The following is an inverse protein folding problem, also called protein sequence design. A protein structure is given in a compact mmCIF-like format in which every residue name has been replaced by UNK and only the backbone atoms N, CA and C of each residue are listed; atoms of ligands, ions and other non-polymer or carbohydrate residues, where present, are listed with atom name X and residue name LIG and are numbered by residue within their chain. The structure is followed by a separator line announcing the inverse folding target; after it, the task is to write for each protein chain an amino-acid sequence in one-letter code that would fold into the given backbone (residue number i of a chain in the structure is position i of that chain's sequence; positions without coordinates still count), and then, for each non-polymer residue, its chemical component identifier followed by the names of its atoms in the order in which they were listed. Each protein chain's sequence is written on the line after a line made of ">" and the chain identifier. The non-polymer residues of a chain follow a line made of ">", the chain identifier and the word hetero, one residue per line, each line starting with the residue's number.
data_IF_341026341217
#
_entry.id   IF_341026341217
#
_cell.length_a   1.000
_cell.length_b   1.000
_cell.length_c   1.000
_cell.angle_alpha   90.00
_cell.angle_beta   90.00
_cell.angle_gamma   90.00
#
_symmetry.space_group_name_H-M   'P 1'
#
loop_
_entity.id
_entity.type
_entity.pdbx_description
1 polymer ?
#
# COMPACT_ATOMS: atom_id res chain seq x y z
N UNK A 1 14.55 -25.07 -37.99
CA UNK A 1 14.85 -26.03 -36.73
C UNK A 1 14.20 -24.68 -35.40
N UNK A 2 13.11 -24.26 -35.14
CA UNK A 2 12.89 -23.27 -34.12
C UNK A 2 12.74 -23.61 -32.82
N UNK A 3 13.59 -24.83 -32.17
CA UNK A 3 13.26 -25.90 -30.99
C UNK A 3 13.12 -25.25 -29.96
N UNK A 4 11.91 -25.05 -29.40
CA UNK A 4 11.40 -25.29 -28.03
C UNK A 4 11.67 -24.28 -27.11
N UNK A 5 12.46 -23.43 -27.23
CA UNK A 5 13.50 -22.40 -26.43
C UNK A 5 12.65 -20.86 -26.56
N UNK A 6 12.36 -20.89 -28.10
CA UNK A 6 11.93 -19.67 -28.49
C UNK A 6 9.77 -19.56 -28.41
N UNK A 7 9.60 -20.64 -28.60
CA UNK A 7 8.66 -20.59 -27.62
C UNK A 7 8.10 -20.08 -26.62
N UNK A 8 8.56 -21.03 -25.37
CA UNK A 8 8.70 -20.63 -24.27
C UNK A 8 8.78 -18.83 -24.14
N UNK A 9 9.99 -18.50 -24.18
CA UNK A 9 10.14 -17.04 -24.76
C UNK A 9 8.89 -15.92 -24.93
N UNK A 10 8.40 -16.66 -26.14
CA UNK A 10 7.14 -16.44 -26.77
C UNK A 10 5.78 -16.43 -25.40
N UNK A 11 6.09 -16.95 -24.90
CA UNK A 11 4.49 -17.80 -23.94
C UNK A 11 5.08 -16.69 -22.59
N UNK A 12 6.13 -16.58 -22.30
CA UNK A 12 6.41 -15.88 -21.28
C UNK A 12 6.06 -14.18 -21.18
N UNK A 13 6.57 -13.79 -21.99
CA UNK A 13 6.16 -12.33 -22.70
C UNK A 13 4.84 -12.50 -22.51
N UNK A 14 4.17 -12.99 -23.13
CA UNK A 14 2.36 -12.92 -23.53
C UNK A 14 1.74 -12.97 -22.40
N UNK A 15 2.38 -13.86 -21.14
CA UNK A 15 1.85 -13.73 -19.69
C UNK A 15 2.05 -12.22 -19.30
N UNK A 16 3.57 -12.16 -19.08
CA UNK A 16 3.94 -10.92 -18.31
C UNK A 16 3.14 -9.91 -18.70
N UNK A 17 2.67 -9.89 -20.20
CA UNK A 17 1.75 -8.22 -20.82
C UNK A 17 0.23 -8.53 -20.23
N UNK A 18 -0.34 -9.59 -20.06
CA UNK A 18 -1.41 -10.04 -19.67
C UNK A 18 -1.83 -9.68 -18.19
N UNK A 19 -0.34 -10.28 -17.26
CA UNK A 19 -0.67 -9.82 -15.99
C UNK A 19 -0.54 -8.39 -15.60
N UNK A 20 0.39 -7.48 -16.48
CA UNK A 20 0.44 -5.97 -16.66
C UNK A 20 -1.07 -5.31 -17.00
N UNK A 21 -2.07 -6.24 -17.38
CA UNK A 21 -2.85 -6.00 -17.65
C UNK A 21 -4.31 -5.56 -16.43
N UNK A 22 -4.18 -7.27 -16.16
CA UNK A 22 -4.94 -7.78 -15.15
C UNK A 22 -5.10 -6.76 -13.97
N UNK A 23 -3.56 -6.96 -13.50
CA UNK A 23 -3.67 -6.21 -12.13
C UNK A 23 -3.22 -4.90 -12.19
N UNK A 24 -3.05 -4.33 -13.49
CA UNK A 24 -3.24 -2.53 -13.59
C UNK A 24 -4.80 -2.58 -13.67
N UNK A 25 -5.58 -3.40 -14.15
CA UNK A 25 -7.21 -3.01 -14.25
C UNK A 25 -7.94 -3.28 -12.66
N UNK A 26 -7.01 -4.57 -11.68
CA UNK A 26 -7.33 -4.68 -10.33
C UNK A 26 -6.79 -3.46 -9.64
N UNK A 27 -5.73 -2.88 -9.92
CA UNK A 27 -5.30 -1.67 -9.14
C UNK A 27 -5.85 -0.26 -9.42
N UNK A 28 -6.85 -0.03 -10.77
CA UNK A 28 -7.64 1.09 -10.87
C UNK A 28 -8.72 0.81 -9.48
N UNK A 29 -9.48 -0.84 -9.90
CA UNK A 29 -10.71 -0.92 -8.75
C UNK A 29 -10.19 -0.24 -7.40
N UNK A 30 -9.21 -1.23 -6.79
CA UNK A 30 -8.73 -0.96 -5.43
C UNK A 30 -7.62 0.18 -5.06
N UNK A 31 -7.61 0.70 -5.51
CA UNK A 31 -6.46 2.15 -5.77
C UNK A 31 -7.97 3.50 -5.46
N UNK A 32 -8.90 3.40 -6.29
CA UNK A 32 -10.13 3.86 -6.27
C UNK A 32 -10.76 3.49 -4.98
N UNK A 33 -11.32 2.53 -4.50
CA UNK A 33 -11.69 2.07 -3.16
C UNK A 33 -10.87 2.83 -2.14
N UNK A 34 -9.77 2.26 -2.45
CA UNK A 34 -8.58 2.75 -1.20
C UNK A 34 -8.65 4.40 -0.92
N UNK A 35 -8.25 5.10 -2.12
CA UNK A 35 -8.52 6.79 -2.26
C UNK A 35 -10.11 7.23 -1.68
N UNK A 36 -11.36 6.78 -1.97
CA UNK A 36 -12.44 7.05 -1.48
C UNK A 36 -12.76 6.78 -0.20
N UNK A 37 -12.28 5.33 0.69
CA UNK A 37 -12.32 5.57 1.99
C UNK A 37 -11.39 6.45 2.75
N UNK A 38 -10.07 7.21 2.20
CA UNK A 38 -9.11 7.58 2.53
C UNK A 38 -9.42 9.38 2.75
N UNK A 39 -9.82 9.64 1.49
CA UNK A 39 -9.91 10.79 1.57
C UNK A 39 -11.59 11.74 1.39
N UNK A 40 -12.64 10.59 1.42
CA UNK A 40 -14.26 10.70 1.66
C UNK A 40 -14.65 11.29 2.66
N UNK A 41 -15.59 11.49 3.32
CA UNK A 41 -16.02 11.84 3.99
C UNK A 41 -16.88 10.27 4.89
N UNK A 42 -16.35 9.32 5.05
CA UNK A 42 -17.05 7.85 5.08
C UNK A 42 -17.05 7.73 6.57
N UNK A 43 -17.59 7.13 7.28
CA UNK A 43 -17.80 5.97 8.45
C UNK A 43 -16.09 5.46 9.23
N UNK A 44 -14.53 5.81 8.35
CA UNK A 44 -13.60 5.01 8.63
C UNK A 44 -12.86 6.14 8.89
N UNK A 45 -13.16 7.60 8.79
CA UNK A 45 -12.37 8.58 8.84
C UNK A 45 -13.00 9.46 10.45
N UNK A 46 -12.08 10.28 11.30
CA UNK A 46 -12.39 10.33 12.47
C UNK A 46 -12.80 12.20 12.10
N UNK A 47 -14.37 12.65 12.60
CA UNK A 47 -14.53 14.08 12.31
C UNK A 47 -13.40 14.56 13.06
N UNK A 48 -14.13 16.32 13.22
CA UNK A 48 -12.88 17.06 13.53
C UNK A 48 -13.24 16.97 15.27
N UNK A 49 -14.21 16.86 15.44
CA UNK A 49 -15.06 16.42 16.99
C UNK A 49 -14.59 15.69 17.58
N UNK A 50 -14.34 14.27 17.03
CA UNK A 50 -13.62 13.37 17.00
C UNK A 50 -12.25 13.33 17.65
N UNK A 51 -11.49 13.63 16.52
CA UNK A 51 -10.13 13.89 16.24
C UNK A 51 -9.77 14.84 17.62
N UNK A 52 -10.77 15.80 17.97
CA UNK A 52 -10.26 16.93 19.54
C UNK A 52 -10.42 16.01 20.73
N UNK A 53 -11.20 15.06 20.56
CA UNK A 53 -11.60 14.04 22.08
C UNK A 53 -9.87 13.30 21.56
N UNK A 54 -9.59 12.78 20.86
CA UNK A 54 -8.61 11.66 20.76
C UNK A 54 -7.45 12.55 21.31
N UNK A 55 -6.87 13.76 20.62
CA UNK A 55 -6.22 14.48 20.35
C UNK A 55 -5.73 15.21 22.42
N UNK A 56 -7.19 15.50 23.07
CA UNK A 56 -7.28 15.41 24.64
C UNK A 56 -6.97 14.27 25.30
N UNK A 57 -7.43 13.07 24.98
CA UNK A 57 -6.75 11.99 25.23
C UNK A 57 -5.04 11.59 25.32
N UNK A 58 -4.58 12.17 24.26
CA UNK A 58 -3.16 11.84 24.11
C UNK A 58 -2.29 12.86 24.79
N UNK A 59 -3.18 14.15 25.02
CA UNK A 59 -2.18 15.08 25.61
C UNK A 59 -2.40 15.29 27.10
N UNK A 60 -3.44 14.37 27.74
CA UNK A 60 -3.31 13.69 28.78
C UNK A 60 -2.50 12.52 29.43
N UNK A 61 -2.29 11.94 28.10
CA UNK A 61 -1.57 10.49 28.63
C UNK A 61 -0.29 10.44 28.51
N UNK A 62 0.58 11.57 27.42
CA UNK A 62 1.80 12.08 27.58
C UNK A 62 1.77 13.46 27.15
N UNK A 63 3.20 13.95 28.10
CA UNK A 63 3.66 15.46 27.64
C UNK A 63 3.97 16.16 26.54
N UNK A 64 4.57 14.84 25.51
CA UNK A 64 5.19 15.31 24.76
C UNK A 64 4.23 15.82 23.53
N UNK A 65 3.17 15.11 23.41
CA UNK A 65 1.87 15.28 22.75
C UNK A 65 1.52 17.15 22.89
N UNK A 66 1.48 17.54 24.25
CA UNK A 66 1.21 18.84 24.28
C UNK A 66 2.33 19.76 23.95
N UNK A 67 3.92 18.98 24.14
CA UNK A 67 4.80 19.98 23.31
C UNK A 67 4.09 20.11 21.73
N UNK A 68 4.42 18.71 21.48
CA UNK A 68 4.04 18.56 19.76
C UNK A 68 3.21 19.40 19.20
N UNK A 69 2.05 19.57 19.26
CA UNK A 69 1.16 20.59 19.84
C UNK A 69 1.18 22.14 19.83
N UNK A 70 2.27 22.65 20.83
CA UNK A 70 2.66 23.79 20.67
C UNK A 70 3.65 24.27 19.97
N UNK A 71 4.31 23.28 19.16
CA UNK A 71 5.32 23.38 18.27
C UNK A 71 4.37 23.42 17.22
N UNK A 72 3.16 23.13 17.03
CA UNK A 72 2.78 22.93 15.79
C UNK A 72 2.90 22.39 14.81
N UNK A 73 3.30 20.87 15.35
CA UNK A 73 3.86 19.25 14.65
C UNK A 73 2.27 18.84 14.62
N UNK A 74 1.66 19.05 15.55
CA UNK A 74 0.17 18.68 15.21
C UNK A 74 -0.69 19.35 15.61
N UNK A 75 -1.16 19.57 14.30
CA UNK A 75 -2.20 20.68 14.07
C UNK A 75 -4.21 19.91 14.30
N UNK A 76 -4.64 21.34 14.88
CA UNK A 76 -6.22 21.06 14.92
C UNK A 76 -6.48 20.64 13.50
N UNK A 77 -7.63 19.88 13.25
CA UNK A 77 -8.63 19.53 12.50
C UNK A 77 -9.60 21.01 12.34
N UNK A 78 -9.81 21.01 10.96
CA UNK A 78 -10.81 22.05 10.21
C UNK A 78 -12.45 21.86 10.71
N UNK A 79 -13.28 22.72 10.25
CA UNK A 79 -14.37 22.02 11.50
C UNK A 79 -15.19 21.29 9.91
N UNK A 80 -14.68 20.95 9.44
CA UNK A 80 -15.38 20.03 8.58
C UNK A 80 -14.29 18.58 7.70
N UNK A 81 -13.19 19.00 8.30
CA UNK A 81 -11.96 17.78 7.96
C UNK A 81 -12.65 16.94 8.70
N UNK A 82 -11.82 15.51 7.84
CA UNK A 82 -12.20 13.81 8.04
C UNK A 82 -10.31 13.32 8.01
N UNK A 83 -10.40 13.41 9.54
CA UNK A 83 -8.81 12.68 9.72
C UNK A 83 -8.39 11.28 9.65
N UNK A 84 -7.31 10.86 9.56
CA UNK A 84 -7.37 9.38 9.21
C UNK A 84 -6.36 8.89 11.08
N UNK A 85 -7.33 8.41 11.55
CA UNK A 85 -6.49 8.24 12.81
C UNK A 85 -6.81 6.62 12.95
N UNK A 86 -5.40 5.80 14.26
CA UNK A 86 -5.20 4.90 15.21
C UNK A 86 -6.46 4.27 14.95
N UNK A 87 -7.78 4.80 16.04
CA UNK A 87 -8.49 4.15 16.69
C UNK A 87 -9.78 3.80 15.50
N UNK A 88 -9.88 4.73 14.17
CA UNK A 88 -10.38 4.46 13.19
C UNK A 88 -10.04 3.47 12.29
N UNK A 89 -9.22 3.20 11.95
CA UNK A 89 -8.60 2.35 11.34
C UNK A 89 -7.92 0.93 11.78
N UNK A 90 -7.65 0.63 13.72
CA UNK A 90 -8.08 -0.43 13.63
C UNK A 90 -9.65 -0.95 13.47
N UNK A 91 -10.41 -0.09 14.10
CA UNK A 91 -11.57 -0.13 13.70
C UNK A 91 -12.05 -1.31 12.86
N UNK A 92 -11.43 0.08 11.16
CA UNK A 92 -11.86 -0.57 10.18
C UNK A 92 -11.28 -1.94 10.11
N UNK A 93 -9.85 -2.35 9.83
CA UNK A 93 -9.38 -3.11 9.88
C UNK A 93 -9.53 -4.49 10.99
N UNK A 94 -10.60 -4.18 11.83
CA UNK A 94 -10.97 -5.69 12.48
C UNK A 94 -12.44 -6.02 11.74
N UNK A 95 -12.78 -5.57 10.58
CA UNK A 95 -13.76 -6.29 9.91
C UNK A 95 -12.52 -7.30 8.51
N UNK A 96 -12.42 -8.87 8.73
CA UNK A 96 -11.81 -9.88 7.73
C UNK A 96 -12.12 -8.98 6.15
N UNK A 97 -13.46 -8.42 6.06
CA UNK A 97 -13.50 -7.94 4.30
C UNK A 97 -12.43 -6.87 4.11
N UNK A 98 -11.99 -5.92 4.97
CA UNK A 98 -11.18 -4.77 4.67
C UNK A 98 -9.48 -5.05 4.91
N UNK A 99 -9.63 -5.87 5.28
CA UNK A 99 -7.97 -6.98 5.59
C UNK A 99 -7.97 -7.44 3.98
N UNK A 100 -8.84 -8.03 3.67
CA UNK A 100 -9.13 -9.03 2.18
C UNK A 100 -8.64 -7.92 1.02
N UNK A 101 -9.67 -6.72 1.20
CA UNK A 101 -9.31 -5.55 0.17
C UNK A 101 -7.92 -4.76 0.38
N UNK A 102 -7.28 -4.63 1.54
CA UNK A 102 -5.73 -4.11 1.54
C UNK A 102 -4.95 -4.82 0.83
N UNK A 103 -5.04 -6.20 0.76
CA UNK A 103 -4.11 -7.49 1.13
C UNK A 103 -4.12 -7.20 -0.49
N UNK A 104 -5.21 -7.28 -1.53
CA UNK A 104 -5.66 -7.02 -2.52
C UNK A 104 -4.97 -6.41 -3.21
N UNK A 105 -4.72 -4.88 -2.68
CA UNK A 105 -4.20 -3.50 -3.59
C UNK A 105 -3.37 -3.82 -3.23
N UNK A 106 -2.38 -4.62 -1.79
CA UNK A 106 -0.68 -5.09 -1.78
C UNK A 106 -0.09 -5.84 -3.01
N UNK A 107 -0.93 -6.92 -3.24
CA UNK A 107 -0.72 -8.06 -4.16
C UNK A 107 -0.61 -7.58 -5.42
N UNK A 108 -1.57 -6.95 -5.87
CA UNK A 108 -1.19 -6.15 -7.29
C UNK A 108 -0.87 -5.16 -7.56
N UNK A 109 -0.12 -4.27 -6.43
CA UNK A 109 0.99 -3.19 -6.46
C UNK A 109 1.89 -3.77 -6.53
N UNK A 110 2.30 -4.98 -5.76
CA UNK A 110 3.45 -5.47 -6.00
C UNK A 110 3.83 -6.18 -7.39
N UNK A 111 2.50 -6.93 -7.72
CA UNK A 111 2.69 -8.00 -8.89
C UNK A 111 2.98 -6.87 -10.21
N UNK A 112 2.53 -5.67 -9.99
CA UNK A 112 2.51 -4.36 -11.22
C UNK A 112 3.91 -4.18 -11.03
N UNK A 113 3.84 -3.59 -10.47
CA UNK A 113 5.33 -3.23 -9.66
C UNK A 113 6.42 -3.54 -10.70
N UNK A 114 6.54 -4.79 -9.76
CA UNK A 114 7.87 -5.67 -9.84
C UNK A 114 7.92 -5.70 -11.41
N UNK A 115 6.54 -6.33 -12.20
CA UNK A 115 6.85 -6.43 -13.57
C UNK A 115 7.20 -5.64 -14.46
N UNK A 116 6.73 -4.40 -14.06
CA UNK A 116 6.81 -2.99 -14.84
C UNK A 116 8.47 -2.82 -14.62
N UNK A 117 8.81 -2.76 -13.72
CA UNK A 117 10.30 -2.61 -13.22
C UNK A 117 11.28 -3.92 -13.94
N UNK A 118 10.87 -5.09 -13.70
CA UNK A 118 11.44 -5.90 -15.21
C UNK A 118 11.43 -5.09 -16.18
N UNK A 119 10.42 -4.71 -17.09
CA UNK A 119 10.56 -4.52 -18.22
C UNK A 119 11.55 -2.72 -18.55
N UNK A 120 11.37 -1.93 -17.18
CA UNK A 120 12.13 -0.94 -17.22
C UNK A 120 13.67 -1.38 -17.33
N UNK A 121 13.95 -1.81 -16.04
CA UNK A 121 15.81 -2.40 -15.62
C UNK A 121 16.13 -3.64 -17.23
N UNK A 122 14.95 -3.85 -18.49
CA UNK A 122 15.39 -4.42 -19.72
C UNK A 122 16.00 -3.58 -20.17
N UNK A 123 15.11 -2.05 -20.45
CA UNK A 123 15.66 -0.77 -21.24
C UNK A 123 16.56 -0.55 -21.15
N UNK A 124 16.60 0.08 -19.92
CA UNK A 124 18.05 0.93 -19.40
C UNK A 124 19.32 0.26 -18.60
N UNK A 125 19.15 -0.74 -18.51
CA UNK A 125 20.39 -2.07 -18.02
C UNK A 125 21.05 -2.71 -18.84
N UNK A 126 22.08 -2.48 -19.82
CA UNK A 126 23.01 -2.94 -20.52
C UNK A 126 23.80 -4.21 -20.52
N UNK A 127 24.43 -4.30 -19.18
CA UNK A 127 25.18 -5.21 -18.35
C UNK A 127 23.85 -6.19 -18.00
N UNK A 128 24.08 -7.41 -18.42
CA UNK A 128 22.99 -8.55 -18.20
C UNK A 128 23.56 -9.00 -16.78
N UNK A 129 24.90 -8.99 -16.17
CA UNK A 129 25.21 -9.14 -14.72
C UNK A 129 24.01 -8.12 -13.63
N UNK A 130 24.35 -6.24 -14.03
CA UNK A 130 23.86 -5.84 -13.29
C UNK A 130 22.42 -5.61 -12.82
N UNK A 131 21.65 -6.17 -14.46
CA UNK A 131 20.23 -6.24 -14.72
C UNK A 131 19.80 -7.44 -13.85
N UNK A 132 20.64 -8.62 -13.28
CA UNK A 132 19.86 -9.75 -12.28
C UNK A 132 20.52 -9.38 -11.37
N UNK A 133 21.46 -8.71 -11.00
CA UNK A 133 21.36 -8.24 -9.68
C UNK A 133 20.49 -6.93 -9.29
N UNK A 134 19.78 -6.24 -10.15
CA UNK A 134 18.81 -5.09 -9.64
C UNK A 134 18.05 -5.69 -9.83
N UNK A 135 17.15 -6.31 -10.73
CA UNK A 135 15.83 -7.15 -10.77
C UNK A 135 15.84 -8.46 -9.18
N UNK A 136 16.73 -9.18 -8.88
CA UNK A 136 16.85 -9.87 -7.91
C UNK A 136 17.13 -8.56 -6.37
N UNK A 137 17.61 -8.53 -6.31
CA UNK A 137 17.25 -6.79 -5.12
C UNK A 137 15.97 -6.57 -4.81
N UNK A 138 15.34 -5.93 -5.80
CA UNK A 138 14.08 -5.35 -6.41
C UNK A 138 12.47 -6.74 -5.77
N UNK A 139 13.08 -7.87 -6.36
CA UNK A 139 12.23 -9.06 -5.83
C UNK A 139 12.03 -9.11 -4.69
N UNK A 140 13.31 -9.50 -3.99
CA UNK A 140 13.66 -9.44 -2.14
C UNK A 140 13.38 -7.93 -1.12
N UNK A 141 13.36 -7.21 -2.10
CA UNK A 141 12.78 -5.67 -1.04
C UNK A 141 11.36 -5.66 -2.00
N UNK A 142 10.95 -5.98 -2.42
CA UNK A 142 9.04 -6.34 -2.57
C UNK A 142 8.41 -7.43 -1.80
N UNK A 143 9.28 -8.33 -1.58
CA UNK A 143 8.73 -9.24 -1.02
C UNK A 143 9.16 -9.06 0.48
N UNK A 144 9.87 -8.24 0.80
CA UNK A 144 10.28 -8.24 2.29
C UNK A 144 9.28 -6.98 3.15
N UNK A 145 8.76 -5.73 1.51
CA UNK A 145 7.95 -5.07 2.09
C UNK A 145 5.98 -5.84 1.79
N UNK A 146 5.81 -6.61 1.41
CA UNK A 146 4.76 -7.73 1.05
C UNK A 146 5.00 -8.02 2.34
N UNK A 147 5.58 -8.74 2.76
CA UNK A 147 5.57 -9.55 3.97
C UNK A 147 5.17 -8.71 5.19
N UNK A 148 6.24 -7.77 4.93
CA UNK A 148 5.73 -6.32 6.72
C UNK A 148 4.36 -6.00 6.18
N UNK A 149 3.95 -5.78 5.10
CA UNK A 149 2.37 -5.04 4.90
C UNK A 149 0.95 -6.35 5.63
N UNK A 150 1.57 -7.36 5.10
CA UNK A 150 0.59 -8.43 5.48
C UNK A 150 0.85 -8.29 6.74
N UNK A 151 1.58 -8.68 7.42
CA UNK A 151 1.94 -8.76 8.65
C UNK A 151 1.43 -7.20 9.48
N UNK A 152 1.22 -6.26 9.05
CA UNK A 152 1.06 -4.87 9.48
C UNK A 152 -0.96 -4.87 9.71
N UNK A 153 -1.61 -5.51 8.36
CA UNK A 153 -2.81 -5.21 7.98
C UNK A 153 -3.34 -6.18 9.17
N UNK A 154 -2.63 -7.57 9.35
CA UNK A 154 -3.07 -9.11 9.96
C UNK A 154 -3.27 -8.43 11.44
N UNK A 155 -2.25 -7.81 11.67
CA UNK A 155 -1.81 -7.55 13.02
C UNK A 155 -2.88 -6.00 13.76
N UNK A 156 -3.59 -5.30 12.98
CA UNK A 156 -4.28 -3.95 12.98
C UNK A 156 -6.00 -4.56 13.55
N UNK A 157 -6.59 -3.91 14.39
CA UNK A 157 -7.52 -4.35 15.08
C UNK A 157 -8.20 -6.02 15.74
N UNK A 158 -6.94 -6.38 16.11
CA UNK A 158 -6.87 -7.46 16.27
C UNK A 158 -7.03 -7.55 18.44
N UNK A 159 -7.51 -6.52 18.85
CA UNK A 159 -7.92 -6.28 19.92
C UNK A 159 -9.28 -5.90 20.36
#
# INVERSE_FOLDING_TARGET
>A
MGTRKQSFSVRARAAGWLWQRLTGVGLVLFLALHFWVQHMPTGFLATAEEYAVIMSEFAAADQRYVEAIAEGKIRDALPAEHVITYDKVSQRLANPLWKGIDVMLLVFAALHGVNGLYNVMGDYLRSSGARKAAFGGAVLLFLAVTVQGVVSIMSAGVR
#
